data_IF_782145706783
#
_entry.id   IF_782145706783
#
_cell.length_a   1.000
_cell.length_b   1.000
_cell.length_c   1.000
_cell.angle_alpha   90.00
_cell.angle_beta   90.00
_cell.angle_gamma   90.00
#
_symmetry.space_group_name_H-M   'P 1'
#
loop_
_entity.id
_entity.type
_entity.pdbx_description
1 polymer ?
#
# COMPACT_ATOMS: atom_id res chain seq x y z
N UNK A 1 -47.34 51.25 9.25
CA UNK A 1 -45.54 52.06 8.07
C UNK A 1 -44.81 51.97 9.77
N UNK A 2 -43.98 51.35 9.10
CA UNK A 2 -41.99 50.78 9.96
C UNK A 2 -42.11 48.99 9.93
N UNK A 3 -41.86 48.77 9.27
CA UNK A 3 -41.23 47.21 9.43
C UNK A 3 -39.53 47.76 9.97
N UNK A 4 -39.40 47.06 10.94
CA UNK A 4 -38.06 46.71 11.55
C UNK A 4 -37.12 45.13 12.05
N UNK A 5 -36.66 44.47 11.08
CA UNK A 5 -34.85 43.86 11.06
C UNK A 5 -35.52 42.13 12.10
N UNK A 6 -35.00 41.67 11.18
CA UNK A 6 -34.73 40.41 11.56
C UNK A 6 -33.44 39.72 12.26
N UNK A 7 -33.60 39.20 12.94
CA UNK A 7 -32.52 38.14 12.62
C UNK A 7 -31.86 37.67 14.05
N UNK A 8 -31.98 35.99 13.84
CA UNK A 8 -30.82 35.46 15.00
C UNK A 8 -30.62 33.95 14.89
N UNK A 9 -29.64 33.48 14.37
CA UNK A 9 -29.00 32.34 14.51
C UNK A 9 -29.26 30.81 13.97
N UNK A 10 -29.19 30.60 12.16
CA UNK A 10 -27.78 29.61 12.47
C UNK A 10 -28.35 28.04 13.01
N UNK A 11 -28.87 27.37 12.70
CA UNK A 11 -27.93 25.72 12.99
C UNK A 11 -27.87 25.16 11.78
N UNK A 12 -26.29 24.76 12.06
CA UNK A 12 -25.97 24.10 10.87
C UNK A 12 -26.14 22.60 10.35
N UNK A 13 -26.81 22.03 9.13
CA UNK A 13 -26.94 20.93 9.02
C UNK A 13 -25.90 20.17 8.59
N UNK A 14 -24.80 19.52 9.65
CA UNK A 14 -23.80 18.86 9.32
C UNK A 14 -23.51 17.85 8.53
N UNK A 15 -23.22 18.53 6.95
CA UNK A 15 -23.32 17.31 5.70
C UNK A 15 -21.93 16.09 6.09
N UNK A 16 -22.37 15.17 6.46
CA UNK A 16 -21.29 14.07 6.86
C UNK A 16 -20.14 13.85 5.63
N UNK A 17 -19.24 14.11 5.33
CA UNK A 17 -18.65 14.19 4.23
C UNK A 17 -17.80 12.11 3.80
N UNK A 18 -18.96 11.79 2.86
CA UNK A 18 -17.62 10.29 2.56
C UNK A 18 -16.50 10.66 2.81
N UNK A 19 -15.85 9.56 3.63
CA UNK A 19 -14.31 9.30 3.66
C UNK A 19 -14.00 7.95 2.77
N UNK A 20 -12.88 8.28 2.21
CA UNK A 20 -12.30 7.40 1.23
C UNK A 20 -12.74 7.42 -0.43
N UNK A 21 -12.15 8.66 -0.95
CA UNK A 21 -12.05 8.11 -2.18
C UNK A 21 -10.24 8.28 -2.15
N UNK A 22 -9.55 7.28 -2.63
CA UNK A 22 -8.10 7.30 -2.86
C UNK A 22 -7.52 8.48 -3.68
N UNK A 23 -6.87 9.37 -3.19
CA UNK A 23 -6.69 10.42 -4.37
C UNK A 23 -5.55 10.47 -5.10
N UNK A 24 -5.84 9.54 -6.54
CA UNK A 24 -4.90 9.27 -7.58
C UNK A 24 -4.15 10.41 -7.97
N UNK A 25 -2.96 10.57 -7.74
CA UNK A 25 -1.69 11.63 -8.20
C UNK A 25 -0.92 11.10 -8.95
N UNK A 26 -0.70 11.15 -10.60
CA UNK A 26 0.24 11.18 -11.54
C UNK A 26 1.41 12.21 -11.46
N UNK A 27 2.08 11.37 -11.21
CA UNK A 27 3.41 11.48 -11.82
C UNK A 27 4.48 11.69 -13.01
N UNK A 28 4.97 11.92 -13.66
CA UNK A 28 5.46 11.34 -14.82
C UNK A 28 5.67 10.20 -15.00
N UNK A 29 5.07 9.29 -15.10
CA UNK A 29 4.95 8.01 -15.87
C UNK A 29 4.50 6.77 -14.95
N UNK A 30 3.91 7.45 -13.76
CA UNK A 30 3.62 6.88 -12.71
C UNK A 30 2.07 7.93 -12.30
N UNK A 31 1.11 6.26 -11.99
CA UNK A 31 0.16 7.05 -10.71
C UNK A 31 0.50 6.19 -9.75
N UNK A 32 -0.02 7.51 -8.27
CA UNK A 32 0.19 6.54 -7.19
C UNK A 32 -1.61 6.89 -6.40
N UNK A 33 -1.57 5.62 -5.68
CA UNK A 33 -2.55 5.78 -5.17
C UNK A 33 -3.03 4.96 -3.69
N UNK A 34 -3.49 5.28 -2.89
CA UNK A 34 -3.93 4.46 -1.63
C UNK A 34 -4.39 3.54 -1.69
N UNK A 35 -4.24 2.63 -0.84
CA UNK A 35 -4.43 1.13 -1.05
C UNK A 35 -4.30 0.13 0.68
N UNK A 36 -5.38 0.19 1.51
CA UNK A 36 -5.57 -0.27 2.93
C UNK A 36 -4.38 0.30 4.16
N UNK A 37 -4.81 1.98 3.57
CA UNK A 37 -3.38 2.68 4.26
C UNK A 37 -2.07 2.73 3.72
N UNK A 38 -1.81 1.76 3.23
CA UNK A 38 -0.20 1.95 2.33
C UNK A 38 -0.27 2.86 1.44
N UNK A 39 0.64 3.96 0.65
CA UNK A 39 1.31 4.06 -0.70
C UNK A 39 1.00 3.41 -1.40
N UNK A 40 0.76 3.02 -2.58
CA UNK A 40 1.10 2.32 -3.84
C UNK A 40 1.86 3.04 -5.34
N UNK A 41 2.52 2.94 -5.82
CA UNK A 41 2.83 3.52 -6.87
C UNK A 41 2.80 2.83 -7.83
N UNK A 42 2.45 2.68 -9.33
CA UNK A 42 2.45 1.72 -10.36
C UNK A 42 2.51 2.98 -11.58
N UNK A 43 3.84 1.89 -12.47
CA UNK A 43 3.94 2.67 -13.42
C UNK A 43 2.91 2.63 -14.59
N UNK A 44 2.61 3.47 -14.99
CA UNK A 44 1.90 3.98 -16.62
C UNK A 44 2.13 2.94 -17.25
N UNK A 45 3.03 1.90 -17.62
CA UNK A 45 3.24 0.85 -18.48
C UNK A 45 2.62 -0.07 -18.59
N UNK A 46 2.59 -0.43 -16.85
CA UNK A 46 1.91 -1.29 -16.71
C UNK A 46 0.41 -1.16 -16.86
N UNK A 47 -0.31 0.15 -16.73
CA UNK A 47 -1.41 -0.19 -16.69
C UNK A 47 -1.92 0.09 -18.55
N UNK A 48 -1.28 0.66 -19.08
CA UNK A 48 -1.00 0.45 -20.69
C UNK A 48 -0.86 -0.56 -21.42
N UNK A 49 0.18 -1.51 -21.10
CA UNK A 49 0.54 -2.85 -21.80
C UNK A 49 0.27 -4.48 -21.00
N UNK A 50 0.23 -4.24 -19.37
CA UNK A 50 -0.39 -5.61 -19.06
C UNK A 50 -1.51 -5.51 -17.69
N UNK A 51 -2.33 -4.10 -18.24
CA UNK A 51 -3.34 -4.08 -17.33
C UNK A 51 -4.59 -5.01 -17.08
N UNK A 52 -4.47 -6.16 -17.21
CA UNK A 52 -5.41 -7.15 -16.51
C UNK A 52 -4.32 -7.81 -15.59
N UNK A 53 -3.45 -7.82 -15.77
CA UNK A 53 -2.54 -8.73 -14.95
C UNK A 53 -2.14 -7.54 -13.52
N UNK A 54 -2.16 -6.25 -14.04
CA UNK A 54 -2.14 -5.62 -12.79
C UNK A 54 -3.65 -5.16 -12.25
N UNK A 55 -4.35 -4.99 -12.77
CA UNK A 55 -5.81 -5.43 -11.85
C UNK A 55 -5.84 -6.56 -11.72
N UNK A 56 -5.20 -7.52 -11.79
CA UNK A 56 -5.00 -9.34 -10.95
C UNK A 56 -4.14 -8.76 -9.53
N UNK A 57 -3.70 -8.06 -9.74
CA UNK A 57 -2.12 -7.97 -8.91
C UNK A 57 -2.72 -6.87 -7.92
N UNK A 58 -3.35 -5.91 -8.63
CA UNK A 58 -4.16 -5.03 -7.13
C UNK A 58 -4.94 -5.62 -6.25
N UNK A 59 -5.99 -6.69 -6.87
CA UNK A 59 -6.59 -7.05 -6.15
C UNK A 59 -6.20 -8.40 -5.22
N UNK A 60 -5.31 -9.01 -5.53
CA UNK A 60 -4.69 -9.75 -4.65
C UNK A 60 -3.56 -9.35 -3.20
N UNK A 61 -2.97 -8.16 -3.91
CA UNK A 61 -2.52 -7.11 -2.72
C UNK A 61 -3.52 -6.24 -1.62
N UNK A 62 -4.56 -6.40 -2.39
CA UNK A 62 -5.38 -5.97 -1.44
C UNK A 62 -5.87 -6.67 -0.67
N UNK A 63 -6.02 -8.14 -0.99
CA UNK A 63 -6.22 -9.04 0.19
C UNK A 63 -5.13 -9.44 0.75
N UNK A 64 -3.81 -9.36 0.13
CA UNK A 64 -3.03 -9.55 1.32
C UNK A 64 -2.66 -8.89 2.05
N UNK A 65 -3.03 -7.73 1.96
CA UNK A 65 -2.65 -5.90 2.74
C UNK A 65 -3.78 -6.27 3.77
N UNK A 66 -5.33 -6.33 3.60
CA UNK A 66 -5.92 -6.85 4.60
C UNK A 66 -5.97 -8.14 5.71
N UNK A 67 -5.40 -8.61 5.13
CA UNK A 67 -4.48 -10.34 5.73
C UNK A 67 -3.43 -9.52 7.28
N UNK A 68 -3.02 -8.65 6.36
CA UNK A 68 -1.71 -7.64 7.20
C UNK A 68 -2.24 -7.20 8.57
N UNK A 69 -3.00 -6.50 8.03
CA UNK A 69 -4.23 -5.68 9.10
C UNK A 69 -4.91 -6.19 9.98
N UNK A 70 -5.37 -7.37 9.59
CA UNK A 70 -6.20 -8.35 10.76
C UNK A 70 -5.11 -9.01 11.27
N UNK A 71 -3.83 -9.76 11.18
CA UNK A 71 -3.14 -10.41 11.73
C UNK A 71 -2.46 -9.86 12.58
N UNK A 72 -1.82 -8.19 12.22
CA UNK A 72 -0.79 -7.48 12.86
C UNK A 72 -1.54 -6.86 13.56
N UNK A 73 -0.53 -6.49 14.96
CA UNK A 73 -1.10 -5.74 15.90
C UNK A 73 -1.29 -4.38 15.38
N UNK A 74 -1.96 -3.43 15.84
CA UNK A 74 -2.11 -1.95 14.85
C UNK A 74 -1.42 -1.15 15.17
N UNK A 75 -0.57 -1.18 16.00
CA UNK A 75 0.57 0.06 16.02
C UNK A 75 1.77 -0.39 15.54
N UNK A 76 2.12 -1.77 14.74
CA UNK A 76 2.80 -2.26 14.36
C UNK A 76 2.17 -2.05 12.73
N UNK A 77 1.09 -2.04 12.41
CA UNK A 77 0.63 -1.52 10.76
C UNK A 77 0.35 -0.22 10.68
N UNK A 78 1.21 0.64 11.72
CA UNK A 78 0.90 2.06 11.91
C UNK A 78 2.48 2.17 11.00
N UNK A 79 3.62 1.35 11.61
CA UNK A 79 4.55 1.46 10.64
C UNK A 79 5.14 1.06 9.44
N UNK A 80 4.38 -0.31 9.35
CA UNK A 80 3.90 -1.01 8.21
C UNK A 80 3.45 -0.12 6.79
N UNK A 81 2.38 0.70 7.27
CA UNK A 81 2.19 1.63 5.81
C UNK A 81 3.04 2.79 5.66
N UNK A 82 3.99 2.97 6.26
CA UNK A 82 5.26 3.96 5.92
C UNK A 82 5.64 3.43 5.21
N UNK A 83 6.28 2.07 4.93
CA UNK A 83 6.72 1.72 3.27
C UNK A 83 6.06 1.99 2.31
N UNK A 84 6.44 2.64 0.92
CA UNK A 84 5.81 2.41 -0.07
C UNK A 84 5.62 1.22 -0.62
N UNK A 85 4.92 0.98 -1.36
CA UNK A 85 4.90 -0.04 -2.56
C UNK A 85 4.72 0.16 -3.81
N UNK A 86 5.73 -0.49 -4.86
CA UNK A 86 6.10 0.00 -6.06
C UNK A 86 5.40 -0.86 -6.86
N UNK A 87 4.34 -1.01 -7.95
CA UNK A 87 4.35 -1.76 -9.33
C UNK A 87 5.36 -1.55 -10.40
N UNK A 88 6.47 -2.31 -10.97
CA UNK A 88 7.33 -1.74 -11.78
C UNK A 88 7.65 -2.87 -13.10
N UNK A 89 7.49 -2.52 -14.32
CA UNK A 89 8.13 -3.52 -15.33
C UNK A 89 9.03 -4.09 -15.02
N UNK A 90 8.91 -5.49 -15.68
CA UNK A 90 9.97 -6.03 -15.29
C UNK A 90 11.55 -5.70 -16.18
N UNK A 91 12.64 -5.50 -15.52
CA UNK A 91 13.94 -5.55 -15.75
C UNK A 91 14.87 -6.42 -16.75
N UNK A 92 15.09 -5.89 -17.90
CA UNK A 92 15.72 -6.81 -18.64
C UNK A 92 16.61 -7.59 -18.06
N UNK A 93 16.84 -9.11 -18.48
CA UNK A 93 18.24 -10.12 -17.56
C UNK A 93 17.87 -10.20 -16.41
N UNK A 94 16.49 -9.72 -15.38
CA UNK A 94 16.74 -10.10 -14.32
C UNK A 94 15.24 -10.94 -14.11
N UNK A 95 15.59 -11.57 -13.01
CA UNK A 95 14.36 -12.71 -12.77
C UNK A 95 13.79 -11.39 -11.49
N UNK A 96 12.12 -11.74 -12.01
CA UNK A 96 10.97 -10.86 -11.86
C UNK A 96 10.70 -11.28 -10.12
N UNK A 97 10.32 -10.26 -9.25
CA UNK A 97 10.54 -10.96 -7.87
C UNK A 97 10.00 -9.48 -7.21
N UNK A 98 9.48 -9.88 -5.67
CA UNK A 98 9.51 -8.79 -4.53
C UNK A 98 10.24 -8.46 -4.01
N UNK A 99 11.12 -6.99 -4.40
CA UNK A 99 12.59 -6.52 -3.04
C UNK A 99 12.37 -5.30 -2.02
N UNK A 100 12.85 -5.47 -1.52
CA UNK A 100 13.14 -4.25 -0.45
C UNK A 100 14.56 -3.54 -1.16
N UNK A 101 14.10 -1.82 -0.89
CA UNK A 101 15.06 -0.94 -1.33
C UNK A 101 15.93 -0.37 -0.20
N UNK A 102 17.04 -0.52 0.00
CA UNK A 102 17.64 0.22 2.05
C UNK A 102 17.90 1.31 1.51
N UNK A 103 17.71 1.48 -0.05
CA UNK A 103 18.75 2.82 -0.08
C UNK A 103 18.69 3.31 -1.49
N UNK A 104 19.11 4.44 -1.99
CA UNK A 104 19.14 5.37 -3.12
C UNK A 104 20.73 4.73 -4.18
N UNK A 105 21.67 4.59 -3.41
CA UNK A 105 22.63 4.47 -3.83
C UNK A 105 22.89 3.25 -5.12
N UNK A 106 22.13 2.16 -4.32
CA UNK A 106 22.30 0.65 -4.84
C UNK A 106 21.49 1.07 -6.49
N UNK A 107 20.36 1.35 -6.23
CA UNK A 107 19.14 1.69 -6.80
C UNK A 107 20.36 2.80 -8.66
N UNK A 108 20.78 3.74 -8.06
CA UNK A 108 20.99 4.84 -9.00
C UNK A 108 22.27 3.85 -10.11
N UNK A 109 23.56 2.77 -9.40
CA UNK A 109 24.06 2.01 -9.43
C UNK A 109 23.75 1.21 -10.47
N UNK A 110 22.62 0.59 -10.58
CA UNK A 110 21.66 -0.33 -11.01
C UNK A 110 20.70 0.19 -11.95
N UNK A 111 20.52 1.12 -12.04
CA UNK A 111 20.23 2.04 -13.32
C UNK A 111 18.64 1.86 -13.04
N UNK A 112 18.19 1.57 -11.44
CA UNK A 112 16.63 1.45 -11.18
C UNK A 112 16.45 3.29 -11.00
N UNK A 113 15.17 3.66 -10.32
CA UNK A 113 14.70 4.34 -9.67
C UNK A 113 15.10 4.80 -8.21
N UNK A 114 15.74 6.02 -7.98
CA UNK A 114 15.96 6.45 -6.73
C UNK A 114 14.70 6.53 -5.81
N UNK A 115 13.83 6.96 -6.00
CA UNK A 115 12.71 7.68 -5.16
C UNK A 115 12.13 5.87 -4.85
N UNK A 116 12.53 4.83 -4.78
CA UNK A 116 12.03 3.38 -4.37
C UNK A 116 12.87 3.39 -2.90
N UNK A 117 13.67 4.22 -2.48
CA UNK A 117 14.36 4.16 -1.82
C UNK A 117 13.42 4.26 -0.12
N UNK A 118 13.56 2.72 0.31
CA UNK A 118 12.99 2.48 1.62
C UNK A 118 11.25 1.77 1.34
N UNK A 119 11.52 1.37 -0.05
CA UNK A 119 9.79 1.03 -0.57
C UNK A 119 10.11 -0.69 -0.92
N UNK A 120 9.37 -1.16 -1.18
CA UNK A 120 8.99 -2.54 -1.73
C UNK A 120 8.71 -2.57 -3.10
N UNK A 121 9.60 -3.56 -3.88
CA UNK A 121 9.39 -3.00 -5.44
C UNK A 121 8.92 -4.73 -5.73
N UNK A 122 7.29 -4.28 -6.33
CA UNK A 122 6.98 -6.01 -7.12
C UNK A 122 7.01 -5.57 -8.58
N UNK A 123 8.10 -6.30 -9.12
CA UNK A 123 8.30 -6.68 -11.16
C UNK A 123 7.77 -8.13 -11.67
N UNK A 124 6.88 -8.95 -10.39
CA UNK A 124 6.83 -9.74 -11.16
C UNK A 124 4.91 -9.92 -11.36
N UNK A 125 4.58 -8.61 -11.44
CA UNK A 125 3.26 -8.17 -11.88
C UNK A 125 2.58 -9.54 -12.85
N UNK A 126 2.98 -9.80 -13.71
CA UNK A 126 2.31 -11.06 -14.80
C UNK A 126 2.44 -12.15 -14.41
N UNK A 127 2.77 -12.71 -12.70
CA UNK A 127 2.61 -13.43 -12.52
C UNK A 127 2.86 -13.46 -11.44
N UNK A 128 1.82 -12.55 -10.60
CA UNK A 128 1.76 -12.43 -9.16
C UNK A 128 0.80 -12.98 -8.28
N UNK A 129 0.25 -13.51 -9.34
CA UNK A 129 -0.97 -14.81 -9.10
C UNK A 129 -0.28 -15.91 -8.24
N UNK A 130 0.40 -16.58 -9.49
CA UNK A 130 1.35 -17.75 -8.84
C UNK A 130 2.00 -17.34 -7.58
N UNK A 131 3.00 -16.56 -8.01
CA UNK A 131 3.98 -16.53 -6.76
C UNK A 131 2.65 -16.14 -5.68
N UNK A 132 1.91 -15.65 -5.36
CA UNK A 132 1.19 -15.38 -3.79
C UNK A 132 0.33 -16.59 -3.62
N UNK A 133 0.28 -17.91 -4.61
CA UNK A 133 -0.23 -19.14 -4.03
C UNK A 133 0.97 -20.04 -3.63
N UNK A 134 2.36 -19.77 -4.51
CA UNK A 134 3.73 -20.39 -4.08
C UNK A 134 4.20 -20.09 -2.65
N UNK A 135 3.45 -18.34 -2.30
CA UNK A 135 4.02 -18.12 -0.70
C UNK A 135 3.29 -17.33 -0.38
N UNK A 136 1.89 -18.32 0.42
CA UNK A 136 0.91 -18.24 1.14
C UNK A 136 1.17 -17.16 2.46
N UNK A 137 0.50 -16.30 2.99
CA UNK A 137 1.10 -15.77 4.40
C UNK A 137 1.15 -16.76 5.60
N UNK A 138 2.49 -16.88 6.18
CA UNK A 138 2.69 -17.93 7.18
C UNK A 138 1.78 -17.43 8.41
N UNK A 139 1.29 -18.82 9.17
CA UNK A 139 0.31 -18.42 10.04
C UNK A 139 1.09 -18.41 11.42
N UNK A 140 2.51 -17.50 11.14
CA UNK A 140 3.01 -17.50 12.48
C UNK A 140 4.57 -16.88 12.29
N UNK A 141 5.70 -16.89 12.73
CA UNK A 141 7.25 -16.27 12.67
C UNK A 141 7.77 -17.33 12.61
N UNK A 142 8.80 -17.51 11.70
CA UNK A 142 10.10 -18.70 12.11
C UNK A 142 10.78 -18.12 13.37
N UNK A 143 10.67 -17.23 13.62
CA UNK A 143 12.07 -16.56 14.09
C UNK A 143 11.50 -16.53 16.22
N UNK A 144 11.71 -17.21 16.98
CA UNK A 144 11.47 -17.37 18.37
C UNK A 144 10.80 -15.60 18.79
N UNK A 145 12.29 -14.63 18.51
CA UNK A 145 12.16 -13.52 19.22
C UNK A 145 11.24 -12.72 18.40
N UNK A 146 10.87 -12.50 17.39
CA UNK A 146 9.91 -12.03 16.70
C UNK A 146 8.48 -12.54 17.09
N UNK A 147 8.48 -13.78 17.32
CA UNK A 147 7.14 -14.47 17.73
C UNK A 147 7.14 -13.69 19.27
N UNK A 148 8.10 -13.85 19.69
CA UNK A 148 7.37 -13.28 21.81
C UNK A 148 7.07 -11.92 21.51
N UNK A 149 7.79 -10.91 20.24
CA UNK A 149 7.55 -9.19 20.40
C UNK A 149 6.10 -9.35 19.93
N UNK A 150 5.87 -10.53 18.97
CA UNK A 150 4.43 -10.09 18.29
C UNK A 150 3.45 -10.36 19.11
N UNK A 151 3.84 -11.85 20.31
CA UNK A 151 2.23 -12.07 20.78
C UNK A 151 2.56 -11.09 22.28
N UNK A 152 3.64 -10.08 22.42
CA UNK A 152 3.67 -9.02 23.58
C UNK A 152 3.16 -7.90 23.07
N UNK A 153 3.34 -7.54 21.36
CA UNK A 153 2.23 -6.13 21.16
C UNK A 153 0.69 -6.70 20.74
N UNK A 154 0.18 -8.00 21.11
CA UNK A 154 -1.28 -8.11 20.92
C UNK A 154 -2.24 -7.30 22.45
N UNK A 155 -2.86 -6.93 21.70
CA UNK A 155 -3.55 -6.26 22.96
C UNK A 155 -4.21 -7.18 23.74
N UNK A 156 -4.74 -6.97 24.90
CA UNK A 156 -4.98 -7.80 25.96
C UNK A 156 -6.19 -8.85 25.58
N UNK A 157 -6.91 -7.91 25.20
CA UNK A 157 -7.96 -8.84 24.48
C UNK A 157 -8.05 -10.01 23.57
N UNK A 158 -6.93 -9.96 23.41
CA UNK A 158 -6.45 -10.79 22.36
C UNK A 158 -5.47 -11.83 22.44
N UNK A 159 -5.18 -12.12 24.03
CA UNK A 159 -4.19 -13.07 24.28
C UNK A 159 -4.83 -14.10 24.95
#
# INVERSE_FOLDING_TARGET
MKTCVVWICLTALACAKPVDSAEQSSAAGHQTRGIEGWTLVISDELLENDKAATERALELLTLQLQEIVRVVPAKAVVELRKVPLWFSPEYPGVQPRAEYHPGAGWLRENKRDPAMAKAVEFTDIRDFERETKRMPIPKGFGNEDITAAFENAKPTSLR
#
